data_IF_292858410724
#
_entry.id   IF_292858410724
#
_cell.length_a   1.000
_cell.length_b   1.000
_cell.length_c   1.000
_cell.angle_alpha   90.00
_cell.angle_beta   90.00
_cell.angle_gamma   90.00
#
_symmetry.space_group_name_H-M   'P 1'
#
loop_
_entity.id
_entity.type
_entity.pdbx_description
1 polymer ?
#
# COMPACT_ATOMS: atom_id res chain seq x y z
N UNK A 1 3.21 28.98 -26.99
CA UNK A 1 2.71 27.75 -27.61
C UNK A 1 1.90 27.49 -26.30
N UNK A 2 0.63 27.70 -26.68
CA UNK A 2 -0.45 26.25 -25.96
C UNK A 2 -0.26 26.21 -24.55
N UNK A 3 -1.27 27.71 -23.70
CA UNK A 3 -2.23 26.92 -22.68
C UNK A 3 -3.35 26.68 -22.85
N UNK A 4 -4.21 25.45 -22.87
CA UNK A 4 -5.27 25.05 -23.01
C UNK A 4 -5.08 23.14 -23.58
N UNK A 5 -5.60 22.34 -23.52
CA UNK A 5 -6.48 22.71 -21.76
C UNK A 5 -6.73 20.79 -21.76
N UNK A 6 -6.39 20.50 -19.87
CA UNK A 6 -7.11 19.25 -19.61
C UNK A 6 -6.03 18.87 -18.90
N UNK A 7 -6.34 18.23 -17.55
CA UNK A 7 -5.63 17.97 -16.57
C UNK A 7 -4.88 16.87 -16.80
N UNK A 8 -3.01 16.42 -16.96
CA UNK A 8 -2.33 15.61 -17.38
C UNK A 8 -2.79 14.12 -17.16
N UNK A 9 -2.56 13.31 -17.52
CA UNK A 9 -2.98 11.89 -17.07
C UNK A 9 -1.62 11.75 -15.72
N UNK A 10 -2.21 11.67 -14.54
CA UNK A 10 -1.59 11.34 -13.33
C UNK A 10 -0.81 10.13 -13.04
N UNK A 11 0.33 9.60 -14.48
CA UNK A 11 0.80 8.67 -14.75
C UNK A 11 1.98 8.24 -13.27
N UNK A 12 2.72 9.35 -12.62
CA UNK A 12 3.73 9.52 -11.71
C UNK A 12 2.66 8.55 -10.40
N UNK A 13 1.87 8.99 -10.19
CA UNK A 13 0.99 8.86 -8.70
C UNK A 13 0.37 7.56 -9.15
N UNK A 14 0.07 6.96 -10.30
CA UNK A 14 -0.52 5.39 -11.11
C UNK A 14 0.77 4.64 -10.72
N UNK A 15 2.03 4.68 -11.01
CA UNK A 15 3.13 4.03 -10.84
C UNK A 15 3.48 3.77 -9.58
N UNK A 16 3.64 5.16 -8.55
CA UNK A 16 3.38 4.84 -7.25
C UNK A 16 3.10 4.10 -6.42
N UNK A 17 1.16 4.41 -6.40
CA UNK A 17 0.29 3.39 -6.14
C UNK A 17 0.18 2.16 -6.12
N UNK A 18 0.85 1.71 -7.14
CA UNK A 18 1.08 0.29 -8.00
C UNK A 18 2.23 0.02 -7.18
N UNK A 19 3.27 0.44 -7.46
CA UNK A 19 4.59 0.08 -6.17
C UNK A 19 4.23 0.06 -4.90
N UNK A 20 3.51 0.82 -3.92
CA UNK A 20 2.95 0.58 -2.74
C UNK A 20 2.17 -0.34 -2.68
N UNK A 21 1.48 -0.67 -3.44
CA UNK A 21 0.78 -1.57 -3.32
C UNK A 21 1.10 -3.54 -3.91
N UNK A 22 2.19 -3.42 -4.28
CA UNK A 22 3.08 -4.69 -5.05
C UNK A 22 4.20 -4.77 -3.21
N UNK A 23 4.67 -3.97 -3.06
CA UNK A 23 5.51 -3.89 -1.66
C UNK A 23 4.56 -4.42 -0.53
N UNK A 24 3.40 -4.47 -0.27
CA UNK A 24 2.46 -4.57 0.61
C UNK A 24 2.35 -5.75 0.46
N UNK A 25 1.78 -5.97 -0.81
CA UNK A 25 2.19 -7.66 -0.74
C UNK A 25 2.91 -8.66 -0.69
N UNK A 26 4.19 -7.99 -0.90
CA UNK A 26 5.82 -8.37 -0.59
C UNK A 26 5.96 -9.03 0.65
N UNK A 27 5.56 -8.08 1.01
CA UNK A 27 5.85 -7.68 2.89
C UNK A 27 5.20 -8.87 3.77
N UNK A 28 3.66 -9.19 2.74
CA UNK A 28 2.80 -10.55 3.45
C UNK A 28 1.59 -9.91 4.17
N UNK A 29 0.78 -8.24 3.75
CA UNK A 29 -0.27 -7.96 4.10
C UNK A 29 -1.55 -8.48 4.41
N UNK A 30 -1.50 -9.56 3.74
CA UNK A 30 -3.11 -11.28 3.37
C UNK A 30 -2.75 -11.19 5.02
N UNK A 31 -1.45 -11.01 6.09
CA UNK A 31 -1.38 -11.84 6.99
C UNK A 31 -1.99 -11.25 8.44
N UNK A 32 -2.04 -9.88 8.22
CA UNK A 32 -2.44 -9.16 9.16
C UNK A 32 -3.75 -8.78 8.61
N UNK A 33 -5.07 -8.68 9.07
CA UNK A 33 -6.35 -8.09 8.93
C UNK A 33 -6.40 -6.50 8.75
N UNK A 34 -6.13 -5.30 9.33
CA UNK A 34 -5.38 -4.02 8.84
C UNK A 34 -5.18 -4.03 7.87
N UNK A 35 -3.68 -4.44 7.65
CA UNK A 35 -2.81 -4.45 6.02
C UNK A 35 -3.42 -5.14 4.47
N UNK A 36 -4.33 -5.95 5.26
CA UNK A 36 -4.71 -6.94 4.00
C UNK A 36 -6.44 -5.84 3.84
N UNK A 37 -7.11 -5.16 4.22
CA UNK A 37 -7.91 -4.32 4.27
C UNK A 37 -7.38 -2.99 3.36
N UNK A 38 -6.54 -2.14 3.85
CA UNK A 38 -5.95 -1.23 2.93
C UNK A 38 -5.27 -1.73 1.66
N UNK A 39 -4.63 -2.86 1.27
CA UNK A 39 -4.30 -3.10 0.25
C UNK A 39 -5.45 -3.29 -0.69
N UNK A 40 -6.56 -3.83 -0.15
CA UNK A 40 -7.70 -3.93 -0.79
C UNK A 40 -8.20 -2.63 -1.55
N UNK A 41 -8.78 -1.81 -0.34
CA UNK A 41 -9.25 -0.52 -1.01
C UNK A 41 -8.18 0.26 -1.50
N UNK A 42 -6.68 0.34 -2.03
CA UNK A 42 -5.39 0.58 -2.40
C UNK A 42 -5.50 -0.09 -3.65
N UNK A 43 -5.76 -1.40 -4.12
CA UNK A 43 -6.45 -1.86 -5.36
C UNK A 43 -7.46 -1.61 -6.13
N UNK A 44 -8.80 -1.54 -5.47
CA UNK A 44 -9.76 -0.82 -6.14
C UNK A 44 -10.07 0.64 -6.13
N UNK A 45 -8.91 1.47 -5.90
CA UNK A 45 -9.28 2.46 -5.95
C UNK A 45 -7.94 3.12 -7.37
N UNK A 46 -7.17 2.36 -7.41
CA UNK A 46 -6.11 1.96 -8.51
C UNK A 46 -6.89 1.67 -9.82
N UNK A 47 -7.73 0.18 -9.95
CA UNK A 47 -8.27 0.07 -10.54
C UNK A 47 -9.66 1.00 -11.12
N UNK A 48 -10.25 1.78 -10.10
CA UNK A 48 -10.98 3.23 -10.22
C UNK A 48 -10.45 3.92 -11.43
N UNK A 49 -9.02 4.82 -10.51
CA UNK A 49 -8.34 5.78 -11.52
C UNK A 49 -8.21 5.49 -13.05
N UNK A 50 -7.65 4.02 -13.36
CA UNK A 50 -7.45 4.22 -14.37
C UNK A 50 -8.56 3.94 -15.39
N UNK A 51 -9.83 3.55 -15.03
CA UNK A 51 -10.81 3.89 -15.53
C UNK A 51 -11.24 5.27 -15.68
N UNK A 52 -10.91 5.92 -14.58
CA UNK A 52 -10.77 7.54 -14.72
C UNK A 52 -9.93 7.85 -15.82
N UNK A 53 -8.82 7.52 -15.65
CA UNK A 53 -7.67 8.00 -16.83
C UNK A 53 -8.21 8.12 -18.18
N UNK A 54 -8.98 6.51 -18.34
CA UNK A 54 -9.41 6.08 -19.97
C UNK A 54 -10.18 6.87 -20.58
N UNK A 55 -11.33 7.33 -19.48
CA UNK A 55 -12.47 8.57 -19.60
C UNK A 55 -12.01 9.55 -19.82
N UNK A 56 -10.71 9.94 -19.55
CA UNK A 56 -10.43 11.20 -19.84
C UNK A 56 -10.47 12.63 -18.18
N UNK A 57 -11.01 11.94 -17.34
CA UNK A 57 -11.57 12.45 -16.24
C UNK A 57 -9.96 12.37 -15.41
N UNK A 58 -8.56 12.78 -15.51
CA UNK A 58 -7.22 12.45 -15.39
C UNK A 58 -7.39 13.24 -13.53
N UNK A 59 -8.38 14.27 -13.48
CA UNK A 59 -8.45 15.53 -12.06
C UNK A 59 -8.72 14.47 -11.12
N UNK A 60 -10.22 13.59 -11.57
CA UNK A 60 -10.44 12.95 -10.49
C UNK A 60 -9.50 11.72 -9.97
N UNK A 61 -9.41 10.98 -11.46
CA UNK A 61 -7.87 9.86 -11.00
C UNK A 61 -7.08 10.65 -9.89
N UNK A 62 -6.33 11.83 -10.46
CA UNK A 62 -5.18 11.83 -9.46
C UNK A 62 -5.61 11.98 -8.19
N UNK A 63 -7.16 12.82 -7.24
CA UNK A 63 -7.36 12.74 -6.33
C UNK A 63 -7.64 11.02 -6.06
N UNK A 64 -8.00 9.98 -6.63
CA UNK A 64 -8.81 8.70 -6.51
C UNK A 64 -6.89 8.08 -6.03
N UNK A 65 -6.13 8.15 -6.51
CA UNK A 65 -4.81 8.21 -6.95
C UNK A 65 -3.61 8.27 -5.64
N UNK A 66 -4.13 9.67 -4.82
CA UNK A 66 -3.55 10.03 -4.41
C UNK A 66 -4.34 9.57 -2.83
N UNK A 67 -5.14 8.98 -2.99
CA UNK A 67 -6.36 8.25 -1.96
C UNK A 67 -5.55 6.64 -1.89
N UNK A 68 -5.05 5.98 -2.52
CA UNK A 68 -4.98 4.72 -3.11
C UNK A 68 -2.87 4.67 -2.72
N UNK A 69 -2.74 5.51 -2.57
CA UNK A 69 -0.76 5.80 -2.78
C UNK A 69 -1.11 5.77 -0.89
N UNK A 70 -2.04 6.56 -0.31
CA UNK A 70 -1.85 6.38 1.15
C UNK A 70 -2.57 5.25 2.22
N UNK A 71 -3.73 4.60 1.38
CA UNK A 71 -3.90 3.61 1.42
C UNK A 71 -2.69 1.86 1.29
N UNK A 72 -1.78 1.86 0.37
CA UNK A 72 -0.97 1.45 -0.08
C UNK A 72 0.34 1.36 0.94
N UNK A 73 0.29 2.55 1.21
CA UNK A 73 1.90 3.44 2.19
C UNK A 73 1.24 2.15 3.70
N UNK A 74 0.11 2.88 3.87
CA UNK A 74 -0.52 2.26 5.62
C UNK A 74 -0.35 0.55 5.53
N UNK A 75 -0.86 0.20 4.63
CA UNK A 75 -0.51 -1.22 4.51
C UNK A 75 0.59 -1.88 4.53
N UNK A 76 1.65 -1.31 4.22
CA UNK A 76 3.35 -1.39 3.96
C UNK A 76 3.88 -1.61 5.14
N UNK A 77 2.96 -0.39 6.16
CA UNK A 77 3.48 0.12 7.49
C UNK A 77 2.57 -1.22 8.24
N UNK A 78 1.70 -1.26 8.24
CA UNK A 78 1.42 -2.55 9.20
C UNK A 78 1.66 -3.61 9.05
N UNK A 79 2.35 -3.81 7.52
CA UNK A 79 2.85 -5.14 6.81
C UNK A 79 4.17 -5.41 8.14
N UNK A 80 4.76 -4.43 8.19
CA UNK A 80 5.80 -4.23 8.53
C UNK A 80 5.89 -4.37 10.11
N UNK A 81 4.84 -3.66 10.63
CA UNK A 81 5.06 -3.87 12.04
C UNK A 81 4.44 -4.93 12.68
N UNK A 82 3.29 -5.90 11.97
CA UNK A 82 2.89 -7.36 11.73
C UNK A 82 4.63 -7.97 11.71
N UNK A 83 5.58 -8.15 10.89
CA UNK A 83 6.77 -8.63 10.67
C UNK A 83 7.70 -8.74 12.14
N UNK A 84 7.80 -7.24 12.43
CA UNK A 84 8.23 -6.86 13.59
C UNK A 84 8.36 -7.28 14.99
N UNK A 85 6.90 -6.92 15.01
CA UNK A 85 6.16 -7.55 16.39
C UNK A 85 6.45 -9.45 16.50
N UNK A 86 6.13 -10.24 15.50
CA UNK A 86 6.39 -11.63 15.26
C UNK A 86 8.14 -11.89 15.31
N UNK A 87 8.84 -11.19 14.83
CA UNK A 87 10.33 -11.26 14.99
C UNK A 87 10.21 -10.90 16.64
N UNK A 88 10.13 -10.43 17.43
CA UNK A 88 10.33 -9.72 18.75
C UNK A 88 9.48 -10.93 19.65
N UNK A 89 8.18 -11.39 18.84
CA UNK A 89 8.24 -12.13 20.15
C UNK A 89 8.85 -13.86 20.02
N UNK A 90 9.28 -14.11 18.84
CA UNK A 90 10.22 -15.20 18.45
C UNK A 90 11.19 -14.51 19.45
N UNK A 91 12.21 -13.94 19.65
CA UNK A 91 13.51 -13.30 19.87
C UNK A 91 13.01 -13.53 21.09
N UNK A 92 11.73 -12.91 22.15
CA UNK A 92 12.06 -13.25 23.14
C UNK A 92 11.31 -14.82 24.18
N UNK A 93 10.84 -15.64 22.86
CA UNK A 93 11.00 -17.13 23.29
C UNK A 93 11.96 -17.72 23.40
N UNK A 94 12.97 -17.25 22.19
CA UNK A 94 14.25 -17.63 22.14
C UNK A 94 15.46 -17.51 23.79
N UNK A 95 15.35 -16.09 24.02
CA UNK A 95 15.63 -15.96 25.13
C UNK A 95 15.16 -16.18 26.56
N UNK A 96 14.13 -16.49 26.70
CA UNK A 96 13.53 -17.66 27.84
C UNK A 96 13.64 -18.90 27.99
N UNK A 97 13.60 -19.61 26.60
CA UNK A 97 14.37 -21.22 26.52
C UNK A 97 15.31 -20.66 26.87
N UNK A 98 16.42 -20.63 26.86
CA UNK A 98 17.72 -20.60 27.10
C UNK A 98 18.17 -20.11 28.68
N UNK A 99 17.18 -19.36 29.55
CA UNK A 99 17.07 -19.34 30.56
C UNK A 99 16.31 -20.44 31.59
N UNK A 100 15.40 -21.16 30.83
CA UNK A 100 14.53 -22.22 31.37
C UNK A 100 15.58 -23.49 31.50
N UNK A 101 16.22 -23.17 30.27
CA UNK A 101 17.00 -24.96 30.04
C UNK A 101 18.62 -25.07 30.71
N UNK A 102 18.62 -23.58 32.01
CA UNK A 102 19.97 -23.94 33.07
C UNK A 102 19.54 -24.15 34.44
#
# INVERSE_FOLDING_TARGET
MACGGGFPPPSDRLATAEAGARSARELGADKEPKAALHLRLAQEQIDQAKKLMSDGDNKRADLVLQRAGSDAELSVMLAKEHNANAEAQKAKERVNAIKSGK
#
